data_IF_542134802481
#
_entry.id   IF_542134802481
#
_cell.length_a   1.000
_cell.length_b   1.000
_cell.length_c   1.000
_cell.angle_alpha   90.00
_cell.angle_beta   90.00
_cell.angle_gamma   90.00
#
_symmetry.space_group_name_H-M   'P 1'
#
loop_
_entity.id
_entity.type
_entity.pdbx_description
1 polymer ?
#
# COMPACT_ATOMS: atom_id res chain seq x y z
N UNK A 1 -13.96 -19.41 8.37
CA UNK A 1 -13.63 -19.30 6.79
C UNK A 1 -12.91 -20.86 6.50
N UNK A 2 -11.63 -20.78 6.68
CA UNK A 2 -10.67 -21.86 6.65
C UNK A 2 -11.08 -23.26 6.56
N UNK A 3 -11.89 -23.46 8.05
CA UNK A 3 -12.50 -24.30 8.69
C UNK A 3 -13.93 -25.14 7.48
N UNK A 4 -14.26 -24.10 7.02
CA UNK A 4 -15.99 -24.22 6.48
C UNK A 4 -15.43 -24.58 5.05
N UNK A 5 -14.24 -24.51 4.58
CA UNK A 5 -13.88 -24.88 3.08
C UNK A 5 -13.16 -25.94 3.53
N UNK A 6 -12.75 -26.57 4.45
CA UNK A 6 -11.76 -27.89 4.63
C UNK A 6 -10.68 -27.60 4.12
N UNK A 7 -9.91 -26.33 4.51
CA UNK A 7 -8.86 -26.23 3.63
C UNK A 7 -7.18 -26.41 4.73
N UNK A 8 -6.04 -27.10 4.12
CA UNK A 8 -4.94 -27.44 4.85
C UNK A 8 -4.38 -26.29 4.21
N UNK A 9 -3.71 -25.32 5.16
CA UNK A 9 -2.44 -24.42 4.57
C UNK A 9 -1.37 -24.58 4.82
N UNK A 10 -0.12 -24.44 3.82
CA UNK A 10 0.95 -24.45 4.33
C UNK A 10 1.85 -23.48 4.58
N UNK A 11 1.77 -22.06 4.78
CA UNK A 11 1.27 -21.01 4.95
C UNK A 11 0.45 -20.30 5.41
N UNK A 12 0.55 -20.37 6.83
CA UNK A 12 -0.41 -18.98 7.53
C UNK A 12 -0.32 -17.33 7.46
N UNK A 13 -1.01 -16.94 7.22
CA UNK A 13 -1.08 -15.52 7.20
C UNK A 13 -1.49 -14.83 8.78
N UNK A 14 -1.01 -14.73 9.06
CA UNK A 14 -0.74 -14.08 11.00
C UNK A 14 -1.47 -12.50 10.89
N UNK A 15 -1.95 -11.57 9.94
CA UNK A 15 -1.50 -10.77 9.73
C UNK A 15 -0.62 -9.28 10.08
N UNK A 16 -0.69 -8.43 9.60
CA UNK A 16 0.32 -7.20 9.86
C UNK A 16 0.86 -6.84 11.25
N UNK A 17 -0.02 -6.70 12.31
CA UNK A 17 0.32 -6.81 13.97
C UNK A 17 0.96 -7.68 14.22
N UNK A 18 1.56 -9.03 13.75
CA UNK A 18 2.58 -9.80 14.33
C UNK A 18 3.98 -9.27 13.76
N UNK A 19 3.51 -8.96 12.03
CA UNK A 19 4.79 -8.83 11.38
C UNK A 19 5.51 -7.43 11.82
N UNK A 20 4.33 -6.73 12.43
CA UNK A 20 4.91 -5.49 13.28
C UNK A 20 5.47 -5.92 14.36
N UNK A 21 5.10 -6.98 15.56
CA UNK A 21 5.54 -6.96 16.31
C UNK A 21 7.18 -7.57 16.27
N UNK A 22 7.30 -8.64 15.23
CA UNK A 22 8.55 -9.43 14.45
C UNK A 22 9.73 -8.19 14.11
N UNK A 23 9.10 -7.16 14.00
CA UNK A 23 9.76 -6.14 13.30
C UNK A 23 10.77 -5.52 14.36
N UNK A 24 9.67 -4.99 15.61
CA UNK A 24 10.17 -4.26 16.69
C UNK A 24 11.02 -4.92 17.56
N UNK A 25 10.57 -6.31 17.48
CA UNK A 25 11.89 -6.98 18.45
C UNK A 25 12.84 -7.38 17.94
N UNK A 26 13.45 -6.81 16.51
CA UNK A 26 14.86 -7.07 16.29
C UNK A 26 16.20 -6.13 16.87
N UNK A 27 17.26 -6.69 17.31
CA UNK A 27 18.17 -6.29 18.04
C UNK A 27 18.76 -4.86 17.04
N UNK A 28 18.54 -4.88 15.75
CA UNK A 28 19.17 -3.82 14.84
C UNK A 28 18.15 -2.53 14.72
N UNK A 29 17.08 -2.71 15.41
CA UNK A 29 15.94 -1.73 15.01
C UNK A 29 16.34 -0.45 15.23
N UNK A 30 16.74 0.14 16.05
CA UNK A 30 17.19 1.74 16.75
C UNK A 30 17.88 1.80 15.18
N UNK A 31 19.03 1.30 14.93
CA UNK A 31 19.99 1.60 14.08
C UNK A 31 19.30 2.23 12.91
N UNK A 32 18.36 1.54 12.22
CA UNK A 32 17.37 1.31 11.28
C UNK A 32 16.42 2.32 11.42
N UNK A 33 15.72 2.86 12.43
CA UNK A 33 14.88 3.90 12.89
C UNK A 33 15.95 5.01 12.71
N UNK A 34 17.31 5.58 13.09
CA UNK A 34 17.85 6.60 12.77
C UNK A 34 18.36 6.70 11.44
N UNK A 35 18.83 5.61 11.18
CA UNK A 35 19.30 5.84 9.57
C UNK A 35 18.07 6.02 8.94
N UNK A 36 16.77 5.85 8.82
CA UNK A 36 15.70 6.24 8.06
C UNK A 36 15.54 7.48 8.39
N UNK A 37 15.39 8.26 9.21
CA UNK A 37 15.39 9.59 9.85
C UNK A 37 16.47 10.60 9.16
N UNK A 38 17.51 10.10 9.26
CA UNK A 38 18.83 10.84 8.77
C UNK A 38 19.00 10.60 6.87
N UNK A 39 18.39 9.85 6.27
CA UNK A 39 17.74 9.81 5.04
C UNK A 39 16.88 11.08 4.59
N UNK A 40 15.91 10.45 5.34
CA UNK A 40 14.87 11.70 5.27
C UNK A 40 15.30 13.35 5.70
N UNK A 41 16.08 13.41 6.38
CA UNK A 41 16.32 14.78 6.45
C UNK A 41 17.66 15.19 5.18
N UNK A 42 18.51 14.16 5.17
CA UNK A 42 19.20 14.25 3.72
C UNK A 42 18.63 15.12 2.55
N UNK A 43 18.11 13.55 2.26
CA UNK A 43 16.95 14.12 1.04
C UNK A 43 16.43 15.44 1.09
N UNK A 44 15.85 15.83 2.40
CA UNK A 44 15.20 17.31 2.71
C UNK A 44 15.85 18.16 1.86
N UNK A 45 17.23 18.04 3.13
CA UNK A 45 18.08 19.43 2.44
C UNK A 45 19.01 19.33 1.54
N UNK A 46 19.37 18.29 0.46
CA UNK A 46 19.62 18.32 -0.65
C UNK A 46 18.32 18.41 -2.09
N UNK A 47 17.21 18.67 -1.14
CA UNK A 47 15.89 18.60 -1.94
C UNK A 47 15.58 17.81 -2.96
N UNK A 48 15.83 16.45 -2.56
CA UNK A 48 15.55 15.24 -3.25
C UNK A 48 13.94 14.83 -3.04
N UNK A 49 14.18 15.27 -2.00
CA UNK A 49 12.45 15.05 -1.94
C UNK A 49 11.68 16.29 -1.07
N UNK A 50 10.35 16.14 -1.59
CA UNK A 50 9.41 16.67 -0.34
C UNK A 50 8.79 16.75 0.67
N UNK A 51 8.27 15.14 1.13
CA UNK A 51 8.21 14.32 1.70
C UNK A 51 8.62 14.61 3.57
N UNK A 52 7.79 15.32 4.66
CA UNK A 52 8.91 15.00 5.94
C UNK A 52 8.09 13.87 6.29
N UNK A 53 8.46 13.03 6.06
CA UNK A 53 7.97 11.61 7.38
C UNK A 53 8.93 11.42 8.69
N UNK A 54 7.82 11.58 9.54
CA UNK A 54 8.26 11.23 10.73
C UNK A 54 7.42 10.22 11.59
N UNK A 55 6.38 9.60 11.03
CA UNK A 55 5.48 8.11 11.38
C UNK A 55 6.01 7.23 11.38
N UNK A 56 6.15 6.89 12.80
CA UNK A 56 6.61 5.50 13.38
C UNK A 56 6.10 4.40 12.19
N UNK A 57 4.43 4.22 12.10
CA UNK A 57 4.26 2.86 11.27
C UNK A 57 4.70 2.84 10.13
N UNK A 58 4.86 3.93 9.50
CA UNK A 58 5.48 4.11 7.93
C UNK A 58 7.15 3.22 7.86
N UNK A 59 7.93 3.32 9.28
CA UNK A 59 9.00 3.40 9.03
C UNK A 59 9.61 2.13 9.57
N UNK A 60 8.68 1.30 10.25
CA UNK A 60 8.04 -0.42 10.38
C UNK A 60 8.11 -0.97 8.96
N UNK A 61 7.80 -0.61 8.49
CA UNK A 61 7.27 -1.13 6.98
C UNK A 61 9.03 -0.48 6.13
N UNK A 62 9.36 0.55 6.15
CA UNK A 62 10.85 0.42 5.27
C UNK A 62 12.18 -0.19 6.05
N UNK A 63 11.87 0.00 7.40
CA UNK A 63 13.10 -0.72 7.97
C UNK A 63 13.26 -2.45 7.48
N UNK A 64 11.48 -3.29 7.57
CA UNK A 64 11.55 -4.94 7.42
C UNK A 64 12.44 -5.41 6.46
N UNK A 65 12.72 -4.64 5.39
CA UNK A 65 13.62 -5.28 4.03
C UNK A 65 15.05 -5.95 4.80
N UNK A 66 15.52 -4.57 5.76
CA UNK A 66 17.08 -4.43 5.98
C UNK A 66 17.01 -5.91 7.32
N UNK A 67 16.23 -5.95 8.46
CA UNK A 67 15.20 -6.94 9.25
C UNK A 67 16.13 -8.15 8.10
N UNK A 68 15.24 -8.71 7.66
CA UNK A 68 15.38 -9.91 6.69
C UNK A 68 16.49 -9.76 6.26
N UNK A 69 16.81 -8.68 5.70
CA UNK A 69 18.64 -9.12 5.14
C UNK A 69 19.11 -9.33 6.55
N UNK A 70 19.23 -8.74 7.74
CA UNK A 70 20.37 -8.87 8.28
C UNK A 70 20.37 -10.36 8.79
N UNK A 71 19.02 -11.14 9.23
CA UNK A 71 18.66 -12.07 9.69
C UNK A 71 19.08 -13.12 8.62
N UNK A 72 19.43 -12.97 7.35
CA UNK A 72 19.59 -14.29 6.28
C UNK A 72 21.32 -14.40 6.37
N UNK A 73 21.88 -12.79 6.14
CA UNK A 73 23.34 -12.87 5.95
C UNK A 73 24.18 -12.43 7.26
N UNK A 74 23.98 -12.31 8.53
CA UNK A 74 24.21 -11.74 9.61
C UNK A 74 25.22 -10.09 9.71
N UNK A 75 24.44 -9.90 8.43
CA UNK A 75 25.52 -8.40 7.96
C UNK A 75 24.50 -7.12 7.61
N UNK A 76 25.14 -6.41 8.72
CA UNK A 76 24.89 -4.53 9.39
C UNK A 76 24.65 -3.76 8.12
N UNK A 77 26.07 -4.22 7.01
CA UNK A 77 26.02 -3.44 6.05
C UNK A 77 24.86 -3.69 5.01
N UNK A 78 24.77 -4.78 4.67
CA UNK A 78 24.07 -5.16 3.67
C UNK A 78 22.27 -4.92 4.26
N UNK A 79 22.24 -4.54 5.64
CA UNK A 79 20.73 -4.12 6.48
C UNK A 79 20.12 -2.86 6.02
N UNK A 80 21.81 -2.24 6.18
CA UNK A 80 21.61 -0.69 5.92
C UNK A 80 21.35 -0.30 4.89
N UNK A 81 21.84 -1.41 3.98
CA UNK A 81 21.73 -1.03 2.33
C UNK A 81 20.31 -1.10 1.95
N UNK A 82 19.73 -2.15 2.25
CA UNK A 82 18.67 -2.67 2.33
C UNK A 82 17.02 -1.81 2.94
N UNK A 83 17.23 -1.17 4.17
CA UNK A 83 16.64 -0.22 4.75
C UNK A 83 16.64 1.03 3.97
N UNK A 84 18.25 1.91 3.50
CA UNK A 84 18.26 2.96 2.61
C UNK A 84 17.88 2.81 1.41
N UNK A 85 17.84 1.71 0.52
CA UNK A 85 16.99 1.86 -0.77
C UNK A 85 15.54 1.96 -0.69
N UNK A 86 14.83 0.78 0.31
CA UNK A 86 13.63 0.92 1.26
C UNK A 86 12.81 2.33 1.18
N UNK A 87 13.92 2.99 2.10
CA UNK A 87 13.20 4.63 2.18
C UNK A 87 13.47 5.52 1.23
N UNK A 88 14.56 5.12 0.17
CA UNK A 88 14.44 6.46 -0.57
C UNK A 88 13.18 6.44 -1.91
N UNK A 89 13.10 4.85 -1.87
CA UNK A 89 12.51 4.32 -2.90
C UNK A 89 10.61 5.09 -2.72
N UNK A 90 10.40 4.50 -1.23
CA UNK A 90 9.36 5.25 -0.70
C UNK A 90 9.01 6.73 -0.68
N UNK A 91 9.69 7.54 -0.27
CA UNK A 91 9.88 8.94 -0.40
C UNK A 91 9.73 9.12 -1.83
N UNK A 92 10.58 8.61 -2.56
CA UNK A 92 9.74 9.15 -4.05
C UNK A 92 8.74 8.87 -4.50
N UNK A 93 8.23 7.39 -4.33
CA UNK A 93 7.14 7.36 -4.67
C UNK A 93 6.26 8.13 -4.06
N UNK A 94 6.13 8.19 -2.88
CA UNK A 94 5.45 9.56 -2.10
C UNK A 94 4.61 10.69 -2.61
N UNK A 95 5.94 11.27 -2.96
CA UNK A 95 6.48 12.51 -3.63
C UNK A 95 5.77 12.77 -5.09
N UNK A 96 6.29 11.24 -5.95
CA UNK A 96 5.15 11.18 -7.20
C UNK A 96 4.12 10.77 -7.27
N UNK A 97 3.15 10.57 -6.20
CA UNK A 97 2.23 10.28 -5.84
C UNK A 97 1.26 11.49 -5.22
N UNK A 98 1.66 12.25 -4.70
CA UNK A 98 0.95 13.14 -4.12
C UNK A 98 0.84 13.84 -4.78
N UNK A 99 0.44 14.44 -6.12
CA UNK A 99 -0.93 15.00 -7.02
C UNK A 99 -2.01 14.41 -7.03
N UNK A 100 -2.08 13.00 -7.10
CA UNK A 100 -3.38 11.62 -6.58
C UNK A 100 -4.09 12.04 -5.48
N UNK A 101 -3.38 12.44 -4.00
CA UNK A 101 -3.59 12.53 -2.69
C UNK A 101 -4.46 13.81 -2.62
N UNK A 102 -3.65 15.05 -3.17
CA UNK A 102 -4.26 16.50 -3.35
C UNK A 102 -5.43 16.61 -4.85
N UNK A 103 -5.49 16.35 -5.14
CA UNK A 103 -6.69 16.19 -6.60
C UNK A 103 -7.92 15.05 -6.29
N UNK A 104 -7.45 13.98 -6.08
CA UNK A 104 -8.61 12.78 -5.96
C UNK A 104 -9.05 12.52 -4.44
N UNK A 105 -7.90 12.46 -3.31
CA UNK A 105 -8.67 12.65 -1.89
C UNK A 105 -8.75 14.09 -1.50
N UNK A 106 -8.58 15.09 -1.98
CA UNK A 106 -8.69 16.40 -1.45
C UNK A 106 -8.01 17.10 -0.36
N UNK A 107 -7.34 15.97 -0.10
CA UNK A 107 -5.92 16.24 1.41
C UNK A 107 -4.36 17.28 0.41
N UNK A 108 -4.80 18.38 0.60
CA UNK A 108 -3.60 19.13 -0.06
C UNK A 108 -1.62 19.18 0.86
N UNK A 109 -0.99 19.36 0.52
CA UNK A 109 0.30 19.32 1.17
C UNK A 109 0.39 18.00 2.09
N UNK A 110 -0.27 16.76 1.65
CA UNK A 110 0.24 15.62 2.31
C UNK A 110 0.59 14.91 1.25
N UNK A 111 1.63 13.98 1.47
CA UNK A 111 1.94 12.68 0.71
C UNK A 111 2.13 11.40 2.29
N UNK A 112 1.57 10.48 1.37
CA UNK A 112 1.68 8.82 2.01
C UNK A 112 2.73 8.32 1.97
N UNK A 113 3.88 8.33 2.32
CA UNK A 113 4.88 7.37 2.66
C UNK A 113 4.79 6.14 3.17
N UNK A 114 3.44 5.24 3.06
CA UNK A 114 3.02 4.28 3.13
C UNK A 114 3.47 3.25 2.48
N UNK A 115 4.71 2.16 2.47
CA UNK A 115 5.50 1.04 1.82
C UNK A 115 3.85 0.74 1.33
N UNK A 116 2.52 -0.10 1.75
CA UNK A 116 2.11 -0.56 2.21
C UNK A 116 0.83 -0.12 0.48
N UNK A 117 1.13 1.34 0.65
CA UNK A 117 -0.06 2.01 -0.42
C UNK A 117 1.13 2.49 -1.62
N UNK A 118 2.05 3.13 -1.36
CA UNK A 118 3.13 3.04 -2.73
C UNK A 118 3.94 2.04 -3.59
N UNK A 119 4.05 0.99 -2.51
CA UNK A 119 4.60 -0.24 -3.29
C UNK A 119 3.50 -0.35 -4.68
N UNK A 120 2.30 -0.54 -4.72
CA UNK A 120 1.41 -0.84 -5.54
C UNK A 120 1.77 -0.51 -7.45
N UNK A 121 2.61 1.16 -7.05
CA UNK A 121 2.74 1.64 -8.47
C UNK A 121 3.51 0.99 -8.95
N UNK A 122 4.54 0.35 -8.42
CA UNK A 122 5.49 -0.54 -8.81
C UNK A 122 4.83 -2.13 -10.18
N UNK A 123 3.59 -2.21 -10.09
CA UNK A 123 2.86 -2.95 -11.25
C UNK A 123 1.09 -2.34 -11.71
N UNK A 124 0.92 -0.80 -11.19
CA UNK A 124 -0.22 -0.45 -11.12
C UNK A 124 0.31 0.81 -12.19
N UNK A 125 1.26 1.45 -12.29
CA UNK A 125 1.39 2.64 -13.22
C UNK A 125 1.62 1.97 -14.81
N UNK A 126 2.81 1.11 -15.33
CA UNK A 126 2.16 0.16 -16.10
C UNK A 126 1.04 0.19 -17.15
N UNK A 127 0.72 -0.93 -15.62
CA UNK A 127 -0.58 -1.50 -16.48
C UNK A 127 -1.63 -0.20 -16.71
N UNK A 128 -1.75 0.96 -15.84
CA UNK A 128 -2.41 2.02 -15.82
C UNK A 128 -2.30 2.56 -17.58
N UNK A 129 -1.02 2.71 -18.01
CA UNK A 129 -0.36 3.02 -19.12
C UNK A 129 -0.65 2.04 -20.18
N UNK A 130 -0.88 0.75 -20.23
CA UNK A 130 -1.38 -0.33 -21.25
C UNK A 130 -2.67 0.36 -21.45
N UNK A 131 -3.85 0.08 -20.43
CA UNK A 131 -4.93 0.16 -20.31
C UNK A 131 -5.39 2.13 -21.11
N UNK A 132 -5.04 2.56 -21.08
CA UNK A 132 -5.53 3.67 -21.96
C UNK A 132 -5.11 3.28 -23.11
N UNK A 133 -3.72 2.56 -23.45
CA UNK A 133 -3.84 2.64 -25.34
C UNK A 133 -4.96 1.00 -26.04
N UNK A 134 -6.01 0.84 -24.37
CA UNK A 134 -6.65 -0.13 -25.55
C UNK A 134 -7.96 -0.30 -25.73
N UNK A 135 -7.96 0.02 -27.14
CA UNK A 135 -9.66 0.93 -27.49
C UNK A 135 -10.37 0.08 -26.85
N UNK A 136 -11.72 0.63 -26.06
CA UNK A 136 -12.71 0.45 -25.49
C UNK A 136 -12.40 0.20 -23.72
N UNK A 137 -11.12 -0.25 -23.41
CA UNK A 137 -11.16 -0.18 -22.08
C UNK A 137 -10.88 1.13 -21.34
N UNK A 138 -10.39 2.36 -22.03
CA UNK A 138 -10.47 3.05 -21.79
C UNK A 138 -11.41 4.29 -22.10
N UNK A 139 -12.55 3.71 -22.03
CA UNK A 139 -14.11 4.15 -22.79
C UNK A 139 -14.42 3.72 -21.45
N UNK A 140 -14.63 2.65 -20.69
CA UNK A 140 -15.46 2.17 -19.56
C UNK A 140 -14.86 2.75 -18.43
N UNK A 141 -15.80 3.54 -18.10
CA UNK A 141 -15.91 4.64 -16.85
C UNK A 141 -17.00 4.08 -15.69
N UNK A 142 -16.63 3.78 -14.72
CA UNK A 142 -18.06 2.74 -13.80
C UNK A 142 -17.05 3.58 -12.15
N UNK A 143 -17.71 4.64 -11.89
CA UNK A 143 -17.33 4.97 -10.90
C UNK A 143 -18.88 5.19 -9.23
N UNK A 144 -18.57 5.41 -8.37
CA UNK A 144 -19.78 5.51 -7.66
C UNK A 144 -20.81 6.13 -7.85
N UNK A 145 -20.33 7.66 -8.25
CA UNK A 145 -21.62 8.83 -8.57
C UNK A 145 -22.16 8.08 -10.37
N UNK A 146 -21.68 7.73 -11.34
CA UNK A 146 -22.31 6.89 -12.29
C UNK A 146 -23.25 5.41 -11.40
N UNK A 147 -22.76 4.66 -10.46
CA UNK A 147 -23.35 3.51 -10.24
C UNK A 147 -24.79 4.66 -9.41
N UNK A 148 -24.79 5.40 -8.85
CA UNK A 148 -25.96 6.70 -8.35
C UNK A 148 -26.89 6.68 -8.77
N UNK A 149 -26.09 7.02 -9.94
CA UNK A 149 -26.91 8.15 -11.61
C UNK A 149 -27.97 6.72 -11.78
N UNK A 150 -27.69 5.03 -11.89
CA UNK A 150 -27.97 4.72 -12.72
C UNK A 150 -28.97 3.53 -11.98
N UNK A 151 -28.46 3.38 -10.82
CA UNK A 151 -29.10 2.63 -9.70
C UNK A 151 -30.08 3.13 -8.51
N UNK A 152 -29.82 4.95 -8.67
CA UNK A 152 -30.62 5.32 -7.57
C UNK A 152 -30.38 4.75 -6.29
N UNK A 153 -30.97 4.86 -5.46
CA UNK A 153 -31.02 4.52 -4.06
C UNK A 153 -30.30 3.39 -3.92
N UNK A 154 -30.09 2.55 -4.48
CA UNK A 154 -29.20 1.29 -4.29
C UNK A 154 -27.48 1.33 -4.89
N UNK A 155 -27.49 2.68 -5.67
CA UNK A 155 -26.13 3.06 -5.88
C UNK A 155 -25.50 3.87 -4.26
N UNK A 156 -26.18 4.22 -3.51
CA UNK A 156 -25.92 5.11 -2.26
C UNK A 156 -24.61 3.95 -1.40
N UNK A 157 -23.72 4.40 -0.90
CA UNK A 157 -22.56 3.48 0.04
C UNK A 157 -22.85 3.06 0.68
N UNK A 158 -24.36 3.47 1.71
CA UNK A 158 -24.78 2.59 2.63
C UNK A 158 -25.04 1.15 1.71
N UNK A 159 -25.71 1.45 0.73
CA UNK A 159 -26.32 0.26 0.28
C UNK A 159 -26.13 -0.76 -0.63
N UNK A 160 -24.65 0.13 -1.26
CA UNK A 160 -23.55 -0.74 -1.49
C UNK A 160 -22.71 -1.56 -0.71
N UNK A 161 -22.26 -1.05 0.38
CA UNK A 161 -22.26 -1.36 1.49
C UNK A 161 -22.58 -3.11 2.13
N UNK A 162 -23.97 -2.76 2.32
CA UNK A 162 -24.88 -3.26 2.78
C UNK A 162 -24.78 -4.87 2.00
N UNK A 163 -25.34 -4.56 0.38
CA UNK A 163 -25.19 -5.81 -0.39
C UNK A 163 -24.16 -6.37 -0.26
N UNK A 164 -22.44 -5.56 -0.58
CA UNK A 164 -21.58 -6.22 -0.73
C UNK A 164 -20.97 -6.83 0.54
N UNK A 165 -21.16 -6.29 1.95
CA UNK A 165 -21.01 -7.15 3.49
C UNK A 165 -22.25 -8.09 2.97
N UNK A 166 -23.34 -8.65 3.13
CA UNK A 166 -24.23 -9.74 3.00
C UNK A 166 -23.48 -10.88 1.74
N UNK A 167 -23.21 -10.32 0.52
CA UNK A 167 -22.70 -11.30 -0.29
C UNK A 167 -21.61 -11.84 0.34
N UNK A 168 -20.47 -10.98 0.73
CA UNK A 168 -19.08 -11.47 1.41
C UNK A 168 -19.74 -12.54 2.66
N UNK A 169 -20.66 -12.43 3.15
CA UNK A 169 -20.70 -13.22 4.77
C UNK A 169 -21.71 -14.92 4.09
N UNK A 170 -22.25 -14.39 3.07
CA UNK A 170 -22.89 -15.57 2.10
C UNK A 170 -21.72 -16.41 1.41
N UNK A 171 -20.96 -16.23 0.63
CA UNK A 171 -19.60 -16.01 0.23
C UNK A 171 -18.54 -17.11 1.90
N UNK A 172 -18.51 -16.16 2.61
CA UNK A 172 -18.06 -16.70 4.15
C UNK A 172 -18.90 -17.92 4.48
N UNK A 173 -19.86 -18.51 4.04
CA UNK A 173 -20.87 -19.70 4.25
C UNK A 173 -21.31 -19.57 5.83
N UNK A 174 -21.57 -17.91 5.91
CA UNK A 174 -22.29 -17.39 7.46
C UNK A 174 -23.36 -17.92 7.39
N UNK A 175 -24.30 -18.17 8.84
CA UNK A 175 -25.59 -18.39 8.89
C UNK A 175 -26.30 -16.90 8.68
N UNK A 176 -27.70 -16.96 7.74
CA UNK A 176 -27.93 -15.55 7.41
C UNK A 176 -27.98 -14.58 8.36
N UNK A 177 -28.59 -14.72 9.90
CA UNK A 177 -28.61 -13.81 10.50
C UNK A 177 -26.98 -12.75 10.51
N UNK A 178 -25.86 -13.76 10.63
CA UNK A 178 -24.38 -13.46 10.58
C UNK A 178 -23.83 -12.55 9.34
N UNK A 179 -24.66 -12.88 7.82
CA UNK A 179 -24.25 -12.68 6.94
C UNK A 179 -24.80 -10.97 6.80
N UNK A 180 -26.28 -11.28 7.46
CA UNK A 180 -27.26 -10.31 7.42
C UNK A 180 -26.09 -8.76 8.21
N UNK A 181 -25.85 -9.22 9.56
CA UNK A 181 -25.23 -8.04 10.45
C UNK A 181 -23.52 -7.71 9.47
N UNK A 182 -23.00 -9.15 8.83
CA UNK A 182 -21.83 -8.50 7.92
C UNK A 182 -22.17 -7.48 7.45
N UNK A 183 -23.16 -7.20 6.48
CA UNK A 183 -23.88 -5.96 5.80
C UNK A 183 -24.15 -5.12 6.72
N UNK A 184 -24.78 -4.90 7.65
CA UNK A 184 -25.37 -3.72 8.35
C UNK A 184 -23.70 -3.15 8.93
N UNK A 185 -22.64 -3.81 9.41
CA UNK A 185 -21.88 -3.52 9.74
C UNK A 185 -20.82 -2.77 8.34
N UNK A 186 -20.29 -3.58 6.98
CA UNK A 186 -20.05 -2.65 5.90
C UNK A 186 -20.63 -1.77 5.66
N UNK A 187 -21.80 -1.78 6.02
CA UNK A 187 -22.83 -0.01 5.33
C UNK A 187 -22.42 0.89 6.68
N UNK A 188 -22.14 0.43 7.95
CA UNK A 188 -21.60 1.23 8.71
C UNK A 188 -20.39 1.93 8.22
N UNK A 189 -19.40 1.03 8.09
CA UNK A 189 -18.04 1.42 7.45
C UNK A 189 -18.63 2.34 6.62
N UNK A 190 -19.04 2.14 5.57
CA UNK A 190 -18.90 3.04 4.21
C UNK A 190 -19.09 4.43 4.38
N UNK A 191 -20.15 4.68 5.29
CA UNK A 191 -20.49 5.96 5.78
C UNK A 191 -20.03 6.39 7.02
N UNK A 192 -19.09 5.33 7.99
CA UNK A 192 -18.55 6.60 9.17
C UNK A 192 -17.48 6.96 8.50
N UNK A 193 -16.65 5.79 7.64
CA UNK A 193 -14.89 6.00 7.54
C UNK A 193 -15.12 7.37 6.84
N UNK A 194 -15.72 7.72 5.87
CA UNK A 194 -15.30 9.03 5.14
C UNK A 194 -15.80 10.21 6.01
N UNK A 195 -16.62 10.15 7.02
CA UNK A 195 -17.03 11.36 7.84
C UNK A 195 -15.72 11.19 8.48
N UNK A 196 -15.13 10.20 9.51
CA UNK A 196 -14.22 10.53 10.32
C UNK A 196 -12.68 10.80 9.63
N UNK A 197 -12.69 10.60 8.18
CA UNK A 197 -11.32 10.96 7.41
C UNK A 197 -11.40 12.13 7.44
N UNK A 198 -12.65 12.74 7.02
CA UNK A 198 -12.92 14.41 7.02
C UNK A 198 -12.25 15.21 8.11
N UNK A 199 -13.36 14.60 9.38
CA UNK A 199 -12.92 15.15 10.70
C UNK A 199 -11.18 15.12 11.02
N UNK A 200 -10.86 13.98 10.52
CA UNK A 200 -9.26 13.91 10.61
C UNK A 200 -7.92 14.85 10.02
N UNK A 201 -8.41 15.39 8.70
CA UNK A 201 -8.28 16.13 7.55
C UNK A 201 -8.19 17.37 8.27
N UNK A 202 -9.53 17.74 8.33
CA UNK A 202 -9.88 19.24 9.02
C UNK A 202 -9.06 19.44 10.36
N UNK A 203 -8.62 18.79 11.37
CA UNK A 203 -7.97 18.87 12.55
C UNK A 203 -6.27 18.87 12.15
N UNK A 204 -6.08 18.22 10.82
CA UNK A 204 -4.15 18.30 10.48
C UNK A 204 -4.15 19.61 9.40
N UNK A 205 -5.18 20.27 8.69
CA UNK A 205 -4.96 20.92 7.89
C UNK A 205 -4.10 22.61 8.70
N UNK A 206 -4.65 22.81 10.32
CA UNK A 206 -4.20 24.03 10.35
C UNK A 206 -2.90 23.46 10.95
N UNK A 207 -1.93 22.35 11.36
CA UNK A 207 -0.65 21.80 11.61
C UNK A 207 0.09 21.67 9.98
N UNK A 208 -0.52 21.96 9.24
CA UNK A 208 -0.12 21.37 7.97
C UNK A 208 0.67 22.93 7.43
N UNK A 209 -0.44 23.83 7.91
CA UNK A 209 -0.19 25.53 7.50
C UNK A 209 0.64 25.70 8.07
N UNK A 210 0.74 25.37 9.27
CA UNK A 210 2.05 26.08 9.89
C UNK A 210 3.36 25.37 10.04
N UNK A 211 3.38 24.41 9.45
CA UNK A 211 4.72 23.30 9.27
C UNK A 211 5.24 24.06 8.00
N UNK A 212 3.92 24.11 7.00
CA UNK A 212 4.70 25.03 5.92
C UNK A 212 5.39 26.40 5.91
N UNK A 213 4.44 27.05 7.13
CA UNK A 213 5.10 28.79 7.17
C UNK A 213 6.34 28.73 7.72
N UNK A 214 6.30 27.79 8.61
CA UNK A 214 8.05 27.44 9.45
C UNK A 214 8.28 26.99 8.23
N UNK A 215 8.64 25.77 7.46
CA UNK A 215 9.75 25.69 6.50
C UNK A 215 9.98 26.81 5.10
N UNK A 216 8.68 27.35 4.87
CA UNK A 216 9.14 28.46 3.86
C UNK A 216 9.93 29.49 4.06
N UNK A 217 9.66 30.47 5.38
CA UNK A 217 10.60 31.01 6.05
C UNK A 217 11.74 30.76 6.44
N UNK A 218 12.11 29.50 6.94
CA UNK A 218 13.23 28.78 7.19
C UNK A 218 14.90 28.18 5.92
N UNK A 219 13.69 27.59 5.09
CA UNK A 219 14.38 26.46 4.08
C UNK A 219 14.16 27.48 2.62
N UNK A 220 13.63 28.67 2.62
CA UNK A 220 13.63 28.84 1.25
C UNK A 220 12.37 28.48 0.04
N UNK A 221 11.31 28.13 0.11
CA UNK A 221 10.14 28.50 -0.77
C UNK A 221 9.97 27.20 -1.19
N UNK A 222 10.26 26.17 -1.12
CA UNK A 222 10.19 24.52 -1.15
C UNK A 222 9.47 24.13 -0.23
N UNK A 223 7.91 24.63 -0.74
CA UNK A 223 6.80 23.55 0.16
C UNK A 223 6.99 21.80 0.42
N UNK A 224 7.51 22.13 1.87
CA UNK A 224 7.47 20.74 2.58
C UNK A 224 5.97 19.82 2.37
N UNK A 225 6.05 18.61 2.21
CA UNK A 225 4.90 18.12 2.42
C UNK A 225 4.63 17.13 3.50
N UNK A 226 3.61 16.89 4.29
CA UNK A 226 3.61 16.13 5.40
C UNK A 226 3.59 14.83 5.01
N UNK A 227 4.73 14.06 5.67
CA UNK A 227 4.57 12.32 5.05
C UNK A 227 3.22 12.01 6.30
N UNK A 228 2.08 11.45 5.97
CA UNK A 228 1.20 11.07 6.96
C UNK A 228 1.51 9.23 6.47
N UNK A 229 0.56 8.24 7.35
CA UNK A 229 0.01 6.79 7.49
C UNK A 229 -1.08 7.03 6.27
N UNK A 230 -1.16 5.81 5.31
CA UNK A 230 -2.17 5.89 4.06
C UNK A 230 -3.65 5.74 4.78
N UNK A 231 -3.75 5.20 5.88
CA UNK A 231 -4.83 5.24 7.01
C UNK A 231 -5.88 6.30 6.29
N UNK A 232 -5.33 8.08 6.45
CA UNK A 232 -6.30 8.73 6.07
C UNK A 232 -6.89 8.68 4.64
N UNK A 233 -6.35 7.53 3.94
CA UNK A 233 -7.25 8.09 2.77
C UNK A 233 -8.14 6.58 2.35
N UNK A 234 -7.85 5.53 3.40
CA UNK A 234 -8.80 4.31 3.20
C UNK A 234 -10.42 3.97 3.62
N UNK A 235 -10.54 5.27 4.09
CA UNK A 235 -12.05 5.32 4.20
C UNK A 235 -12.90 6.35 2.89
N UNK A 236 -12.22 6.53 1.81
CA UNK A 236 -12.94 6.79 0.43
C UNK A 236 -13.55 6.00 0.24
N UNK A 237 -15.07 5.97 -0.25
CA UNK A 237 -15.92 4.87 -0.88
C UNK A 237 -15.61 4.25 -1.83
N UNK A 238 -14.72 5.02 -2.99
CA UNK A 238 -14.21 4.10 -4.24
C UNK A 238 -13.14 3.40 -3.74
N UNK A 239 -12.32 3.32 -2.78
CA UNK A 239 -11.65 2.51 -2.33
C UNK A 239 -11.76 1.57 -1.05
N UNK A 240 -13.13 1.64 -0.58
CA UNK A 240 -13.86 0.73 -0.06
C UNK A 240 -14.41 -0.58 -1.00
N UNK A 241 -15.18 0.40 -1.69
CA UNK A 241 -16.28 -0.35 -2.82
C UNK A 241 -15.39 -1.49 -3.39
N UNK A 242 -13.84 -0.84 -3.70
CA UNK A 242 -12.91 -1.29 -4.84
C UNK A 242 -12.09 -2.56 -3.79
N UNK A 243 -11.65 -2.22 -2.29
CA UNK A 243 -11.41 -3.20 -1.53
C UNK A 243 -12.40 -4.42 -1.29
N UNK A 244 -13.39 -4.27 -1.01
CA UNK A 244 -14.75 -5.04 -0.44
C UNK A 244 -14.58 -6.09 -2.21
N UNK A 245 -14.67 -6.04 -3.30
CA UNK A 245 -14.80 -6.52 -4.33
C UNK A 245 -13.54 -7.17 -4.45
N UNK A 246 -11.95 -6.47 -3.88
CA UNK A 246 -11.13 -7.04 -4.53
C UNK A 246 -10.74 -8.50 -3.00
N UNK A 247 -11.57 -8.46 -1.94
CA UNK A 247 -11.09 -9.47 -0.98
C UNK A 247 -11.60 -10.68 -1.85
N UNK A 248 -12.72 -11.03 -2.14
CA UNK A 248 -13.20 -12.29 -2.64
C UNK A 248 -12.17 -12.54 -3.84
N UNK A 249 -11.61 -11.45 -4.74
CA UNK A 249 -10.92 -11.90 -5.71
C UNK A 249 -9.79 -12.38 -5.55
N UNK A 250 -9.19 -11.72 -4.26
CA UNK A 250 -8.25 -11.92 -3.66
C UNK A 250 -7.98 -12.95 -2.85
N UNK A 251 -9.01 -13.78 -2.43
CA UNK A 251 -9.28 -15.08 -2.00
C UNK A 251 -8.84 -16.03 -3.14
N UNK A 252 -9.76 -16.02 -4.33
CA UNK A 252 -10.01 -17.03 -5.44
C UNK A 252 -8.24 -16.96 -6.11
N UNK A 253 -7.71 -15.91 -6.72
CA UNK A 253 -6.33 -15.10 -7.06
C UNK A 253 -5.35 -16.17 -5.73
N UNK A 254 -5.49 -16.53 -4.13
CA UNK A 254 -4.89 -17.32 -3.75
C UNK A 254 -4.95 -19.15 -4.04
N UNK A 255 -5.82 -19.47 -4.96
CA UNK A 255 -6.43 -20.78 -5.13
C UNK A 255 -5.94 -20.98 -6.52
N UNK A 256 -6.13 -19.76 -7.61
CA UNK A 256 -6.15 -20.45 -8.82
C UNK A 256 -4.34 -20.26 -9.37
N UNK A 257 -3.67 -19.39 -8.77
CA UNK A 257 -2.02 -19.01 -9.13
C UNK A 257 -1.73 -19.72 -8.97
N UNK A 258 -1.06 -20.57 -9.92
CA UNK A 258 -0.09 -21.98 -9.63
C UNK A 258 1.50 -21.41 -8.95
N UNK A 259 1.55 -22.56 -7.78
CA UNK A 259 2.73 -22.24 -6.91
C UNK A 259 2.60 -21.26 -5.73
N UNK A 260 1.41 -20.72 -5.76
CA UNK A 260 1.54 -20.03 -4.54
C UNK A 260 0.73 -21.00 -3.11
N UNK A 261 1.21 -20.58 -2.29
CA UNK A 261 0.74 -21.10 -1.26
C UNK A 261 -0.31 -20.33 0.08
N UNK A 262 0.17 -18.88 0.15
CA UNK A 262 -0.36 -18.31 1.02
C UNK A 262 -2.17 -17.75 0.87
N UNK A 263 -2.49 -18.20 1.85
CA UNK A 263 -4.12 -17.89 1.97
C UNK A 263 -4.48 -16.24 2.80
N UNK A 264 -4.63 -15.12 1.99
CA UNK A 264 -4.64 -13.94 2.94
C UNK A 264 -5.91 -13.58 3.72
N UNK A 265 -6.11 -14.61 4.93
CA UNK A 265 -7.36 -14.51 5.48
C UNK A 265 -7.48 -13.73 6.87
N UNK A 266 -6.05 -13.50 7.40
CA UNK A 266 -5.68 -12.39 8.72
C UNK A 266 -5.68 -10.69 8.28
N UNK A 267 -5.06 -11.06 6.98
CA UNK A 267 -4.60 -9.63 6.35
C UNK A 267 -5.54 -8.94 5.54
N UNK A 268 -6.86 -9.36 4.97
CA UNK A 268 -8.18 -9.06 4.41
C UNK A 268 -8.44 -7.70 4.39
N UNK A 269 -8.32 -7.22 5.88
CA UNK A 269 -8.57 -5.63 6.18
C UNK A 269 -7.59 -4.69 5.62
N UNK A 270 -6.32 -4.85 5.21
CA UNK A 270 -4.90 -4.47 4.58
C UNK A 270 -5.90 -4.46 3.41
N UNK A 271 -6.30 -5.21 2.97
CA UNK A 271 -6.75 -4.80 1.26
C UNK A 271 -7.19 -3.34 1.01
N UNK A 272 -7.57 -2.47 1.51
CA UNK A 272 -7.73 -1.07 1.65
C UNK A 272 -7.11 -0.55 1.23
N UNK A 273 -5.38 -0.64 1.67
CA UNK A 273 -4.09 0.35 1.59
C UNK A 273 -3.34 -0.08 0.23
N UNK A 274 -4.10 -1.74 -0.53
CA UNK A 274 -3.38 -1.87 -1.28
C UNK A 274 -3.99 -1.06 -2.93
N UNK A 275 -5.38 -1.07 -2.62
CA UNK A 275 -6.18 -0.60 -3.57
C UNK A 275 -5.95 0.88 -3.38
N UNK A 276 -6.08 1.80 -2.36
CA UNK A 276 -6.05 2.99 -2.48
C UNK A 276 -5.05 4.02 -3.55
N UNK A 277 -3.94 3.35 -4.02
CA UNK A 277 -3.33 4.42 -4.81
C UNK A 277 -3.49 3.41 -6.12
N UNK A 278 -4.34 2.49 -6.47
CA UNK A 278 -4.74 1.93 -7.60
C UNK A 278 -6.01 2.86 -7.94
N UNK A 279 -7.21 2.83 -6.98
CA UNK A 279 -8.20 3.54 -6.91
C UNK A 279 -8.02 5.38 -7.47
N UNK A 280 -6.59 5.85 -6.87
CA UNK A 280 -6.65 7.54 -7.29
C UNK A 280 -6.08 7.47 -8.47
N UNK A 281 -5.39 6.47 -8.87
CA UNK A 281 -4.65 6.16 -9.98
C UNK A 281 -5.14 6.17 -11.26
N UNK A 282 -6.37 5.56 -11.30
CA UNK A 282 -7.58 5.04 -11.75
C UNK A 282 -8.73 6.41 -12.16
N UNK A 283 -8.18 7.52 -10.93
CA UNK A 283 -9.08 8.54 -10.75
C UNK A 283 -10.81 7.80 -10.25
N UNK A 284 -11.15 7.22 -9.41
CA UNK A 284 -11.85 6.64 -8.90
C UNK A 284 -12.44 5.69 -9.49
N UNK A 285 -12.47 5.46 -10.80
CA UNK A 285 -12.88 4.33 -11.65
C UNK A 285 -12.52 2.67 -11.22
N UNK A 286 -13.88 2.60 -10.72
CA UNK A 286 -13.92 1.23 -9.75
C UNK A 286 -13.29 0.07 -11.11
N UNK A 287 -13.66 -0.24 -11.94
CA UNK A 287 -13.88 -1.57 -12.84
C UNK A 287 -12.52 -1.56 -13.43
N UNK A 288 -11.91 -0.09 -13.74
CA UNK A 288 -10.34 0.21 -14.26
C UNK A 288 -9.53 -0.62 -12.52
N UNK A 289 -10.05 0.10 -11.56
CA UNK A 289 -9.16 -0.20 -10.32
C UNK A 289 -9.31 -1.98 -10.22
N UNK A 290 -9.86 -2.91 -10.40
CA UNK A 290 -10.73 -3.75 -9.97
C UNK A 290 -9.41 -4.49 -10.95
N UNK A 291 -8.99 -4.11 -12.14
CA UNK A 291 -8.57 -4.67 -13.23
C UNK A 291 -7.00 -4.86 -12.70
N UNK A 292 -6.65 -3.78 -12.46
CA UNK A 292 -5.01 -3.54 -12.17
C UNK A 292 -4.93 -3.81 -10.86
N UNK A 293 -5.55 -3.68 -10.20
CA UNK A 293 -5.54 -4.72 -9.05
C UNK A 293 -5.35 -6.50 -8.45
N UNK A 294 -5.82 -6.98 -9.53
CA UNK A 294 -5.99 -8.41 -9.90
C UNK A 294 -4.23 -8.65 -10.10
N UNK A 295 -3.32 -8.24 -11.46
CA UNK A 295 -2.08 -8.74 -10.89
C UNK A 295 -0.80 -7.55 -9.59
N UNK A 296 -1.35 -6.57 -8.94
CA UNK A 296 -0.80 -6.31 -7.57
C UNK A 296 -0.89 -6.85 -6.83
N UNK A 297 -2.48 -7.84 -6.34
CA UNK A 297 -2.57 -8.75 -5.66
C UNK A 297 -1.84 -10.28 -6.17
N UNK A 298 -1.64 -10.40 -7.19
CA UNK A 298 -1.10 -12.03 -7.42
C UNK A 298 0.43 -11.56 -7.24
N UNK A 299 1.11 -10.40 -7.12
CA UNK A 299 2.49 -10.08 -6.70
C UNK A 299 2.63 -10.06 -5.75
N UNK A 300 2.01 -9.70 -4.98
CA UNK A 300 2.04 -9.48 -3.31
C UNK A 300 1.62 -11.06 -2.82
N UNK A 301 1.05 -11.94 -3.40
CA UNK A 301 0.84 -13.14 -3.13
C UNK A 301 1.97 -14.15 -3.24
N UNK A 302 2.33 -14.16 -4.51
CA UNK A 302 3.80 -14.36 -4.99
C UNK A 302 5.14 -14.27 -3.67
N UNK A 303 5.06 -12.78 -3.92
CA UNK A 303 6.07 -12.45 -2.65
C UNK A 303 6.05 -12.49 -1.35
N UNK A 304 4.57 -12.92 -0.34
CA UNK A 304 4.17 -13.70 0.46
C UNK A 304 4.48 -15.30 0.65
N UNK A 305 4.36 -15.90 -0.66
CA UNK A 305 4.87 -17.08 -0.29
C UNK A 305 6.76 -17.38 -0.79
N UNK A 306 7.06 -16.20 -0.91
CA UNK A 306 8.31 -16.75 -1.04
C UNK A 306 9.23 -16.01 0.45
N UNK A 307 8.83 -15.25 0.80
CA UNK A 307 8.94 -14.57 2.12
C UNK A 307 8.87 -15.32 3.20
N UNK A 308 8.26 -15.81 3.25
CA UNK A 308 7.39 -16.74 4.34
C UNK A 308 8.72 -17.92 5.43
N UNK A 309 9.00 -18.51 4.57
CA UNK A 309 9.90 -19.24 5.10
C UNK A 309 11.45 -18.31 6.03
N UNK A 310 11.53 -17.23 5.69
CA UNK A 310 12.80 -16.37 5.86
C UNK A 310 11.95 -15.58 7.34
N UNK A 311 10.30 -14.97 6.85
CA UNK A 311 9.66 -14.28 7.90
C UNK A 311 9.36 -15.36 9.19
N UNK A 312 9.19 -16.82 8.68
CA UNK A 312 9.37 -17.67 10.19
C UNK A 312 10.52 -17.73 10.70
N UNK A 313 11.64 -18.08 10.03
CA UNK A 313 12.85 -18.38 11.22
C UNK A 313 13.03 -16.57 11.78
N UNK A 314 12.85 -15.39 11.14
CA UNK A 314 12.98 -14.11 11.74
C UNK A 314 12.58 -13.83 12.90
N UNK A 315 10.81 -14.31 13.11
CA UNK A 315 9.97 -14.79 14.22
C UNK A 315 10.43 -15.52 14.96
N UNK A 316 10.89 -16.73 14.68
CA UNK A 316 11.91 -17.72 15.92
C UNK A 316 12.97 -17.00 16.25
N UNK A 317 13.69 -16.39 15.41
CA UNK A 317 15.13 -15.45 16.20
C UNK A 317 14.47 -14.57 17.57
N UNK A 318 13.26 -14.08 17.17
CA UNK A 318 13.11 -12.87 18.06
C UNK A 318 12.43 -13.31 19.45
N UNK A 319 12.32 -15.10 19.40
CA UNK A 319 11.44 -15.60 20.46
C UNK A 319 10.08 -15.61 19.94
N UNK A 320 9.56 -15.01 18.91
CA UNK A 320 8.01 -15.10 18.90
C UNK A 320 7.96 -16.93 18.56
N UNK A 321 7.13 -17.80 18.57
CA UNK A 321 6.48 -18.87 18.29
C UNK A 321 5.19 -19.01 17.37
N UNK A 322 5.28 -19.05 16.28
CA UNK A 322 4.01 -19.52 15.20
C UNK A 322 4.05 -21.08 15.11
N UNK A 323 2.67 -21.90 15.09
CA UNK A 323 2.56 -22.76 14.04
C UNK A 323 2.55 -22.85 12.70
N UNK A 324 3.48 -23.66 12.39
CA UNK A 324 3.24 -23.81 11.15
C UNK A 324 4.95 -22.51 9.95
N UNK A 325 4.82 -22.00 8.90
CA UNK A 325 5.08 -20.96 8.09
C UNK A 325 4.42 -20.07 8.23
N UNK A 326 4.92 -18.79 8.28
CA UNK A 326 4.06 -17.86 8.70
C UNK A 326 4.20 -16.65 7.50
N UNK A 327 3.54 -16.06 7.09
CA UNK A 327 3.41 -14.78 6.17
C UNK A 327 2.20 -13.92 6.03
N UNK A 328 2.37 -12.89 5.45
CA UNK A 328 1.41 -11.99 5.59
C UNK A 328 1.30 -10.88 4.44
N UNK A 329 0.09 -10.27 3.73
CA UNK A 329 0.01 -9.56 2.93
C UNK A 329 0.73 -7.88 3.35
N UNK A 330 1.20 -8.00 4.61
CA UNK A 330 2.10 -6.46 4.72
C UNK A 330 3.75 -7.05 4.74
N UNK A 331 4.07 -5.96 4.97
CA UNK A 331 6.14 -6.54 5.25
C UNK A 331 6.69 -6.87 4.16
N UNK A 332 7.13 -7.88 4.24
CA UNK A 332 7.87 -8.79 3.30
C UNK A 332 7.37 -9.00 2.00
N UNK A 333 6.08 -8.93 2.19
CA UNK A 333 4.98 -9.68 0.71
C UNK A 333 4.79 -8.13 -0.25
N UNK A 334 5.36 -7.38 0.15
CA UNK A 334 4.55 -6.05 -0.41
C UNK A 334 6.02 -5.70 -1.70
N UNK A 335 5.40 -5.78 -2.72
CA UNK A 335 6.07 -5.31 -4.38
C UNK A 335 7.44 -5.07 -4.15
N UNK A 336 7.72 -3.58 -3.37
CA UNK A 336 9.18 -3.29 -3.16
C UNK A 336 10.04 -3.38 -2.29
N UNK A 337 9.48 -3.90 -1.09
CA UNK A 337 9.85 -4.70 -0.37
C UNK A 337 10.83 -5.91 -0.74
N UNK A 338 9.85 -6.42 -1.63
CA UNK A 338 9.90 -8.16 -2.11
C UNK A 338 11.18 -8.00 -3.29
N UNK A 339 11.37 -6.70 -3.70
CA UNK A 339 12.89 -6.59 -4.58
C UNK A 339 13.74 -6.74 -3.78
N UNK A 340 13.48 -5.75 -2.99
CA UNK A 340 15.21 -4.95 -1.88
C UNK A 340 15.54 -5.94 -1.24
N UNK A 341 14.65 -6.82 -0.57
CA UNK A 341 14.88 -7.96 -0.22
C UNK A 341 15.40 -9.27 -0.68
N UNK A 342 15.21 -9.72 -1.87
CA UNK A 342 15.39 -10.66 -2.92
C UNK A 342 16.85 -9.90 -3.11
N UNK A 343 16.73 -9.00 -3.82
CA UNK A 343 18.37 -8.39 -4.70
C UNK A 343 19.27 -8.27 -3.30
N UNK A 344 19.59 -8.56 -2.19
CA UNK A 344 20.36 -7.89 -1.30
C UNK A 344 20.56 -10.30 -0.82
N UNK A 345 19.57 -10.90 -0.20
CA UNK A 345 20.55 -12.22 -0.25
C UNK A 345 20.71 -13.02 -1.51
N UNK A 346 20.36 -12.05 -3.09
CA UNK A 346 21.21 -13.38 -3.94
C UNK A 346 22.51 -13.49 -3.84
N UNK A 347 22.75 -14.52 -4.22
CA UNK A 347 24.04 -15.04 -4.41
C UNK A 347 24.68 -13.85 -4.85
N UNK A 348 24.37 -13.11 -6.33
CA UNK A 348 25.30 -11.99 -6.80
C UNK A 348 24.68 -10.70 -6.15
N UNK A 349 24.39 -10.45 -4.99
CA UNK A 349 24.10 -9.38 -4.05
C UNK A 349 24.63 -7.63 -4.93
N UNK A 350 25.80 -8.15 -4.78
CA UNK A 350 27.02 -7.49 -5.14
C UNK A 350 27.05 -6.61 -6.74
N UNK A 351 26.57 -7.33 -7.50
CA UNK A 351 26.17 -7.39 -9.03
C UNK A 351 24.41 -6.55 -8.75
N UNK A 352 23.48 -7.60 -8.45
CA UNK A 352 22.22 -6.84 -8.19
C UNK A 352 21.64 -5.80 -7.47
N UNK A 353 21.99 -5.56 -6.58
CA UNK A 353 21.71 -4.47 -5.68
C UNK A 353 22.33 -3.56 -6.55
N UNK A 354 23.29 -3.19 -7.14
CA UNK A 354 23.93 -1.62 -8.06
C UNK A 354 23.19 -1.96 -9.00
N UNK A 355 22.82 -3.37 -9.63
CA UNK A 355 21.34 -2.87 -11.01
C UNK A 355 20.11 -2.14 -10.61
N UNK A 356 19.52 -3.20 -9.47
CA UNK A 356 18.08 -2.54 -8.81
C UNK A 356 18.75 -0.92 -8.92
N UNK A 357 19.67 -0.46 -7.92
CA UNK A 357 19.41 0.85 -7.50
C UNK A 357 20.21 1.50 -9.22
N UNK A 358 20.24 1.27 -10.22
CA UNK A 358 20.65 1.84 -11.30
C UNK A 358 19.11 1.80 -12.25
N UNK A 359 18.63 0.69 -11.94
CA UNK A 359 17.19 0.42 -12.84
C UNK A 359 16.13 2.03 -12.21
N UNK A 360 16.32 1.91 -10.69
CA UNK A 360 15.72 2.48 -9.74
C UNK A 360 16.06 4.16 -10.29
N UNK A 361 17.33 4.76 -10.11
CA UNK A 361 17.50 5.66 -10.87
C UNK A 361 17.47 6.61 -12.03
N UNK A 362 17.40 5.16 -13.24
CA UNK A 362 16.69 5.25 -14.84
C UNK A 362 15.17 6.24 -14.18
N UNK A 363 14.37 4.90 -13.63
CA UNK A 363 12.80 5.48 -13.09
C UNK A 363 12.88 6.45 -12.75
N UNK A 364 13.67 6.82 -11.77
CA UNK A 364 13.61 8.71 -11.31
C UNK A 364 13.79 9.93 -12.13
N UNK A 365 14.93 9.47 -13.03
CA UNK A 365 15.47 10.41 -14.13
C UNK A 365 14.61 9.96 -14.93
N UNK A 366 13.50 9.39 -15.71
CA UNK A 366 12.51 9.46 -16.34
C UNK A 366 11.61 9.91 -15.70
N UNK A 367 10.87 9.83 -15.04
CA UNK A 367 9.64 10.46 -13.97
C UNK A 367 9.67 11.78 -13.80
N UNK A 368 11.18 12.51 -13.37
CA UNK A 368 11.49 13.89 -12.94
C UNK A 368 11.74 14.43 -14.29
N UNK A 369 12.61 13.78 -15.20
CA UNK A 369 13.02 14.72 -16.32
C UNK A 369 12.01 14.53 -17.87
N UNK A 370 11.65 13.41 -17.67
CA UNK A 370 11.16 13.64 -19.25
C UNK A 370 9.84 13.12 -18.92
N UNK A 371 9.29 12.64 -17.90
CA UNK A 371 7.61 12.86 -17.72
C UNK A 371 7.61 13.95 -17.25
N UNK A 372 8.10 14.79 -16.42
CA UNK A 372 7.98 16.04 -15.44
C UNK A 372 7.02 15.78 -14.90
N UNK A 373 6.92 16.49 -13.63
CA UNK A 373 5.92 16.74 -12.74
C UNK A 373 4.63 17.44 -12.88
N UNK A 374 4.70 18.33 -13.68
CA UNK A 374 3.46 19.00 -14.54
C UNK A 374 2.73 18.25 -14.91
N UNK A 375 3.16 17.09 -15.67
CA UNK A 375 2.56 15.99 -16.78
C UNK A 375 1.39 14.97 -15.60
N UNK A 376 2.49 14.63 -14.46
CA UNK A 376 1.58 14.06 -13.30
C UNK A 376 -0.01 15.12 -12.75
N UNK A 377 0.85 16.23 -12.21
CA UNK A 377 0.07 17.18 -11.96
C UNK A 377 -1.25 17.43 -12.93
N UNK A 378 -1.38 17.63 -13.85
CA UNK A 378 -1.99 18.00 -15.31
C UNK A 378 -2.96 16.52 -14.86
N UNK A 379 -2.43 15.27 -15.01
CA UNK A 379 -3.37 14.04 -14.78
C UNK A 379 -4.01 13.84 -13.63
N UNK A 380 -3.62 14.26 -12.73
CA UNK A 380 -4.17 14.20 -11.60
C UNK A 380 -5.16 15.24 -11.43
N UNK A 381 -4.97 16.24 -12.02
CA UNK A 381 -6.31 17.52 -11.63
C UNK A 381 -7.99 17.33 -12.44
N UNK A 382 -7.13 15.82 -13.35
CA UNK A 382 -8.53 15.04 -14.15
C UNK A 382 -9.57 14.55 -13.33
N UNK A 383 -9.09 14.50 -11.60
CA UNK A 383 -9.92 14.18 -10.54
C UNK A 383 -11.05 15.15 -10.28
N UNK A 384 -10.64 16.20 -10.51
CA UNK A 384 -11.27 17.79 -10.02
C UNK A 384 -12.49 18.05 -11.12
N UNK A 385 -12.45 17.41 -12.55
CA UNK A 385 -13.73 17.08 -13.47
C UNK A 385 -14.22 16.06 -13.64
N UNK A 386 -14.54 15.18 -12.40
CA UNK A 386 -15.29 14.17 -12.33
C UNK A 386 -16.19 14.23 -10.88
#
# INVERSE_FOLDING_TARGET
>A
MVENFGLTLDVTDVGWGAISSVTWASPIVAFLVFEILGINILMLVIKATKTMDVDIWNYHHMMIAGILVYYVTENIVWALIATAMTAIMTLKFADWTAPLIEHFFGIPDVTLPTISYTSSIIVAAPINWVIDRIPGLNKVNFNIKSVQKYLGLFGDPMMLGLILGIAMGALAMFPVDKAFLTGVNVAAVMVLMPKMTAMFVEGLMPISAAAQKLTSEKFGGNGLSIGLDAAVVVGNPEVITTALIMIPLTILLAFILPGNRMMPLADLAVVTFRVALVVALCRGNVFRSILICIPVMSAILYAGTFAAPYLTGLAQSTGLTFDGQIASMAGPSLTQTAIVFWSCISQNAVIVVPVVIAVFAAVWFLVEKKIGMEKIEAYAAQCDEQ
#
